data_IF_325514653265
#
_entry.id   IF_325514653265
#
_cell.length_a   1.000
_cell.length_b   1.000
_cell.length_c   1.000
_cell.angle_alpha   90.00
_cell.angle_beta   90.00
_cell.angle_gamma   90.00
#
_symmetry.space_group_name_H-M   'P 1'
#
loop_
_entity.id
_entity.type
_entity.pdbx_description
1 polymer ?
#
# COMPACT_ATOMS: atom_id res chain seq x y z
N UNK A 1 -10.19 -23.48 9.40
CA UNK A 1 -8.96 -23.80 8.99
C UNK A 1 -8.40 -23.55 7.55
N UNK A 2 -8.42 -22.47 7.07
CA UNK A 2 -9.04 -22.37 5.75
C UNK A 2 -8.70 -21.18 4.98
N UNK A 3 -8.56 -19.74 6.01
CA UNK A 3 -7.61 -18.55 5.57
C UNK A 3 -6.45 -18.85 4.98
N UNK A 4 -5.35 -19.38 6.12
CA UNK A 4 -3.81 -19.34 5.55
C UNK A 4 -3.84 -19.76 4.07
N UNK A 5 -4.43 -20.63 3.31
CA UNK A 5 -4.28 -21.18 2.77
C UNK A 5 -4.53 -20.30 1.28
N UNK A 6 -6.35 -19.67 1.27
CA UNK A 6 -6.79 -18.62 0.26
C UNK A 6 -5.53 -17.46 0.53
N UNK A 7 -4.74 -16.94 1.45
CA UNK A 7 -4.23 -16.11 1.94
C UNK A 7 -2.63 -16.29 0.81
N UNK A 8 -2.47 -17.25 1.27
CA UNK A 8 -1.35 -17.59 0.18
C UNK A 8 -1.56 -17.99 -1.52
N UNK A 9 -2.30 -18.38 -1.77
CA UNK A 9 -3.28 -18.23 -3.12
C UNK A 9 -3.55 -16.71 -3.63
N UNK A 10 -3.89 -15.87 -2.76
CA UNK A 10 -4.05 -14.51 -2.97
C UNK A 10 -2.23 -13.74 -3.47
N UNK A 11 -1.55 -14.22 -2.18
CA UNK A 11 -0.03 -13.50 -2.21
C UNK A 11 0.47 -13.83 -3.49
N UNK A 12 0.20 -15.39 -4.19
CA UNK A 12 0.45 -15.86 -5.03
C UNK A 12 0.27 -15.03 -6.38
N UNK A 13 -0.75 -15.05 -6.47
CA UNK A 13 -1.72 -14.35 -7.86
C UNK A 13 -1.35 -13.07 -7.47
N UNK A 14 -0.91 -12.06 -6.13
CA UNK A 14 -0.94 -10.80 -5.97
C UNK A 14 0.92 -11.00 -6.28
N UNK A 15 1.87 -11.59 -6.36
CA UNK A 15 2.76 -11.60 -6.96
C UNK A 15 3.19 -11.80 -8.72
N UNK A 16 2.10 -12.99 -8.76
CA UNK A 16 2.27 -12.86 -10.61
C UNK A 16 1.32 -11.82 -11.41
N UNK A 17 0.26 -11.23 -11.08
CA UNK A 17 -0.07 -9.88 -11.22
C UNK A 17 1.01 -8.92 -11.28
N UNK A 18 2.03 -8.61 -10.28
CA UNK A 18 2.76 -7.91 -9.91
C UNK A 18 3.66 -7.73 -11.29
N UNK A 19 4.29 -8.82 -11.96
CA UNK A 19 4.92 -9.19 -13.25
C UNK A 19 4.23 -8.88 -14.16
N UNK A 20 2.43 -8.99 -14.40
CA UNK A 20 2.46 -8.46 -15.70
C UNK A 20 2.59 -6.97 -16.23
N UNK A 21 2.52 -5.72 -14.43
CA UNK A 21 2.40 -4.45 -14.45
C UNK A 21 3.60 -4.19 -14.66
N UNK A 22 4.90 -5.13 -15.17
CA UNK A 22 6.20 -5.27 -15.37
C UNK A 22 5.98 -5.83 -16.31
N UNK A 23 5.51 -6.36 -17.02
CA UNK A 23 5.08 -6.24 -18.84
C UNK A 23 4.89 -5.29 -19.65
N UNK A 24 3.62 -4.59 -18.97
CA UNK A 24 3.86 -3.46 -19.49
C UNK A 24 4.29 -2.45 -19.51
N UNK A 25 5.36 -2.28 -18.97
CA UNK A 25 7.02 -1.17 -18.63
C UNK A 25 7.82 -1.43 -19.57
N UNK A 26 7.54 -3.12 -20.08
CA UNK A 26 8.59 -3.71 -21.20
C UNK A 26 8.69 -3.56 -22.33
N UNK A 27 6.97 -3.38 -22.54
CA UNK A 27 6.67 -3.32 -23.99
C UNK A 27 5.70 -2.46 -24.36
N UNK A 28 5.25 -1.57 -25.74
CA UNK A 28 4.64 -0.60 -26.03
C UNK A 28 3.17 -1.04 -25.54
N UNK A 29 2.56 -0.21 -24.43
CA UNK A 29 1.14 -0.38 -24.57
C UNK A 29 0.31 -0.52 -25.43
N UNK A 30 0.71 0.04 -26.86
CA UNK A 30 -0.29 -0.19 -27.85
C UNK A 30 -0.05 -1.68 -28.54
N UNK A 31 0.43 -2.43 -27.94
CA UNK A 31 0.65 -3.45 -28.16
C UNK A 31 -0.72 -4.48 -27.39
N UNK A 32 -1.06 -4.30 -26.61
CA UNK A 32 -2.12 -4.97 -25.69
C UNK A 32 -3.61 -4.90 -26.27
N UNK A 33 -4.21 -6.17 -26.36
CA UNK A 33 -5.54 -6.14 -26.79
C UNK A 33 -6.36 -5.14 -25.73
N UNK A 34 -7.08 -4.12 -26.04
CA UNK A 34 -8.25 -2.76 -24.92
C UNK A 34 -9.15 -4.28 -24.11
N UNK A 35 -9.50 -5.21 -24.15
CA UNK A 35 -9.60 -6.04 -23.29
C UNK A 35 -8.56 -6.64 -21.86
N UNK A 36 -7.71 -6.75 -22.31
CA UNK A 36 -6.52 -6.93 -21.16
C UNK A 36 -6.20 -5.28 -20.70
N UNK A 37 -6.14 -4.35 -21.17
CA UNK A 37 -5.65 -3.20 -20.64
C UNK A 37 -6.99 -2.88 -19.71
N UNK A 38 -8.20 -2.87 -19.90
CA UNK A 38 -9.20 -2.85 -18.78
C UNK A 38 -9.15 -3.73 -17.52
N UNK A 39 -8.93 -5.01 -18.12
CA UNK A 39 -8.92 -6.00 -16.97
C UNK A 39 -7.36 -5.76 -16.04
N UNK A 40 -6.26 -5.42 -16.73
CA UNK A 40 -5.41 -4.97 -16.01
C UNK A 40 -5.66 -3.63 -15.48
N UNK A 41 -6.00 -2.23 -15.65
CA UNK A 41 -6.59 -1.69 -14.97
C UNK A 41 -7.24 -2.12 -13.59
N UNK A 42 -9.07 -2.74 -13.63
CA UNK A 42 -9.76 -3.27 -12.72
C UNK A 42 -8.58 -3.88 -11.54
N UNK A 43 -7.39 -4.42 -11.75
CA UNK A 43 -6.39 -5.00 -10.82
C UNK A 43 -5.96 -4.24 -10.20
N UNK A 44 -5.34 -3.34 -10.97
CA UNK A 44 -4.79 -2.35 -10.49
C UNK A 44 -5.12 -1.29 -9.37
N UNK A 45 -6.87 -0.93 -10.11
CA UNK A 45 -7.36 -0.30 -8.97
C UNK A 45 -7.62 -1.15 -7.72
N UNK A 46 -7.74 -2.42 -7.93
CA UNK A 46 -7.99 -2.90 -6.20
C UNK A 46 -6.84 -2.94 -5.45
N UNK A 47 -5.50 -3.73 -6.30
CA UNK A 47 -4.25 -3.74 -5.39
C UNK A 47 -3.79 -2.09 -4.99
N UNK A 48 -4.04 -0.84 -5.43
CA UNK A 48 -3.80 0.55 -5.02
C UNK A 48 -4.81 1.06 -3.92
N UNK A 49 -6.07 0.13 -3.95
CA UNK A 49 -7.07 0.41 -2.63
C UNK A 49 -6.42 -0.18 -1.16
N UNK A 50 -6.14 -1.32 -1.88
CA UNK A 50 -5.45 -2.68 -0.32
C UNK A 50 -3.81 -1.62 -0.13
N UNK A 51 -3.26 -1.27 -0.64
CA UNK A 51 -2.22 -0.76 -0.68
C UNK A 51 -1.95 0.40 0.40
N UNK A 52 -3.30 1.31 -0.28
CA UNK A 52 -3.58 2.55 0.79
C UNK A 52 -4.19 2.64 1.50
N UNK A 53 -4.96 1.58 2.13
CA UNK A 53 -5.83 1.14 3.25
C UNK A 53 -4.38 0.82 4.60
N UNK A 54 -3.56 -0.22 4.16
CA UNK A 54 -2.30 -0.74 4.35
C UNK A 54 -1.90 0.50 5.03
N UNK A 55 -1.41 1.72 4.24
CA UNK A 55 -0.56 2.60 4.65
C UNK A 55 -1.26 3.51 5.38
N UNK A 56 -2.47 3.56 5.06
CA UNK A 56 -3.54 4.17 6.55
C UNK A 56 -3.15 3.60 7.99
N UNK A 57 -3.09 2.54 7.71
CA UNK A 57 -2.92 1.90 9.27
C UNK A 57 -1.73 2.20 9.58
N UNK A 58 -0.62 2.25 8.65
CA UNK A 58 0.61 2.22 9.03
C UNK A 58 0.77 4.06 10.06
N UNK A 59 0.31 4.87 9.14
CA UNK A 59 0.25 6.69 9.49
C UNK A 59 -0.70 6.43 10.96
N UNK A 60 -1.59 5.40 10.89
CA UNK A 60 -2.50 5.91 12.23
C UNK A 60 -1.37 5.15 13.42
N UNK A 61 -1.12 4.05 13.30
CA UNK A 61 0.11 3.73 14.55
C UNK A 61 1.06 4.55 14.95
N UNK A 62 1.58 5.45 13.77
CA UNK A 62 2.56 6.54 14.02
C UNK A 62 1.75 7.90 15.14
N UNK A 63 0.85 8.24 14.21
CA UNK A 63 -0.49 9.16 14.76
C UNK A 63 -0.57 8.99 16.51
N UNK A 64 -0.68 7.69 16.82
CA UNK A 64 -0.79 7.67 18.40
C UNK A 64 1.01 7.78 19.03
N UNK A 65 1.73 7.59 18.38
CA UNK A 65 3.32 7.88 19.16
C UNK A 65 2.96 9.15 19.69
N UNK A 66 2.50 10.53 19.60
CA UNK A 66 2.54 11.23 20.28
C UNK A 66 1.35 11.27 21.43
N UNK A 67 0.45 10.54 21.67
CA UNK A 67 -0.45 10.02 23.02
C UNK A 67 1.02 9.11 23.79
N UNK A 68 1.87 8.67 23.81
CA UNK A 68 2.57 7.77 24.52
C UNK A 68 2.99 8.98 25.33
N UNK A 69 3.84 9.87 24.73
CA UNK A 69 4.10 11.05 25.16
C UNK A 69 3.63 12.15 26.14
N UNK A 70 2.32 12.39 25.45
CA UNK A 70 1.25 12.85 26.42
C UNK A 70 1.03 12.35 27.98
N UNK A 71 0.66 11.13 27.86
CA UNK A 71 0.16 10.45 29.21
C UNK A 71 1.42 9.78 29.62
N UNK A 72 2.89 10.06 29.57
CA UNK A 72 4.23 9.92 30.33
C UNK A 72 4.01 11.17 31.10
N UNK A 73 3.69 12.44 30.22
CA UNK A 73 3.91 13.47 31.14
C UNK A 73 3.19 14.22 32.00
N UNK A 74 1.53 13.47 31.90
CA UNK A 74 0.50 13.77 32.55
C UNK A 74 1.05 12.49 33.85
N UNK A 75 1.48 11.12 33.34
CA UNK A 75 1.74 10.46 34.79
C UNK A 75 2.98 11.24 36.05
N UNK A 76 3.80 11.97 35.28
CA UNK A 76 5.16 12.63 35.76
C UNK A 76 4.84 13.53 36.30
N UNK A 77 3.47 14.56 35.76
CA UNK A 77 3.15 15.74 36.75
C UNK A 77 2.11 15.15 38.12
N UNK A 78 1.41 14.19 37.96
CA UNK A 78 0.76 13.75 38.90
C UNK A 78 1.31 12.33 40.11
N UNK A 79 2.47 12.44 40.10
CA UNK A 79 3.64 11.46 40.59
C UNK A 79 2.96 9.97 40.57
N UNK A 80 2.57 9.56 39.46
CA UNK A 80 2.09 8.41 39.22
C UNK A 80 3.08 7.30 38.26
N UNK A 81 3.96 6.69 39.17
CA UNK A 81 4.92 5.59 38.25
C UNK A 81 4.40 4.99 37.08
N UNK A 82 3.59 4.23 36.95
CA UNK A 82 2.87 3.54 36.30
C UNK A 82 2.40 3.90 35.13
N UNK A 83 2.20 5.16 35.10
CA UNK A 83 2.12 6.19 34.07
C UNK A 83 3.24 6.83 32.80
N UNK A 84 4.16 6.91 33.92
CA UNK A 84 5.49 7.58 33.10
C UNK A 84 6.36 6.30 32.47
N UNK A 85 5.92 5.40 32.58
CA UNK A 85 6.46 4.21 31.74
C UNK A 85 5.46 4.09 30.12
N UNK A 86 4.71 4.37 29.91
CA UNK A 86 4.37 4.84 29.26
C UNK A 86 5.47 5.38 27.88
N UNK A 87 6.16 5.69 28.26
CA UNK A 87 7.28 6.55 27.29
C UNK A 87 8.15 5.50 26.78
N UNK A 88 8.02 4.30 26.92
CA UNK A 88 8.94 3.32 26.22
C UNK A 88 7.77 2.96 24.69
N UNK A 89 6.44 2.96 24.95
CA UNK A 89 5.85 2.68 23.76
C UNK A 89 5.76 4.02 22.62
N UNK A 90 6.67 5.06 22.87
CA UNK A 90 6.69 5.61 21.66
C UNK A 90 8.05 5.18 21.02
N UNK A 91 9.07 4.93 21.29
CA UNK A 91 10.31 4.21 20.23
C UNK A 91 9.47 3.05 19.47
N UNK A 92 9.03 2.21 20.31
CA UNK A 92 8.05 0.73 20.04
C UNK A 92 7.22 0.98 19.12
N UNK A 93 6.80 2.22 19.04
CA UNK A 93 5.63 3.08 17.80
C UNK A 93 6.32 3.00 16.44
N UNK A 94 7.25 3.94 16.54
CA UNK A 94 8.23 4.74 15.65
C UNK A 94 8.49 2.88 15.26
N UNK A 95 9.51 2.15 15.59
CA UNK A 95 10.07 1.46 15.26
C UNK A 95 9.12 -0.04 14.41
N UNK A 96 8.03 0.13 15.05
CA UNK A 96 6.63 -0.70 14.34
C UNK A 96 6.48 -0.44 13.06
N UNK A 97 6.42 1.50 13.00
CA UNK A 97 5.83 1.75 11.56
C UNK A 97 7.46 1.57 10.63
N UNK A 98 8.48 1.98 11.05
CA UNK A 98 9.54 1.55 10.15
C UNK A 98 9.72 0.52 9.57
N UNK A 99 9.64 -0.86 10.34
CA UNK A 99 8.89 -2.01 10.31
C UNK A 99 8.19 -1.97 9.35
N UNK A 100 6.91 -1.67 9.53
CA UNK A 100 6.07 -1.78 8.76
C UNK A 100 6.20 -1.36 7.35
N UNK A 101 6.69 0.13 7.40
CA UNK A 101 7.04 0.83 6.12
C UNK A 101 8.27 -0.20 5.28
N UNK A 102 8.95 -0.43 6.15
CA UNK A 102 9.87 -1.52 4.75
C UNK A 102 9.44 -2.47 4.34
N UNK A 103 8.63 -3.40 4.98
CA UNK A 103 7.88 -4.72 4.76
C UNK A 103 6.99 -4.39 3.60
N UNK A 104 6.51 -3.28 3.18
CA UNK A 104 5.42 -2.59 2.72
C UNK A 104 6.18 -2.43 1.44
N UNK A 105 7.14 -1.71 1.21
CA UNK A 105 8.22 -1.12 0.44
C UNK A 105 8.71 -2.50 -0.63
N UNK A 106 9.23 -3.51 0.43
CA UNK A 106 9.70 -5.31 -0.08
C UNK A 106 8.50 -5.59 -0.90
N UNK A 107 7.09 -5.67 -0.46
CA UNK A 107 6.25 -6.35 -0.63
C UNK A 107 5.29 -5.64 -1.87
N UNK A 108 5.55 -4.24 -1.77
CA UNK A 108 4.79 -3.51 -3.24
C UNK A 108 5.47 -2.55 -3.87
N UNK A 109 7.26 -2.46 -3.59
CA UNK A 109 8.17 -1.72 -4.42
C UNK A 109 7.80 -0.46 -3.85
N UNK A 110 7.88 1.16 -5.10
CA UNK A 110 7.47 2.39 -4.71
C UNK A 110 6.13 2.58 -5.34
N UNK A 111 4.87 3.31 -4.10
CA UNK A 111 3.96 3.56 -4.55
C UNK A 111 3.59 4.10 -6.32
N UNK A 112 4.96 5.21 -6.10
CA UNK A 112 5.10 6.11 -7.01
C UNK A 112 5.36 5.54 -8.76
N UNK A 113 5.60 4.47 -8.38
CA UNK A 113 5.99 3.29 -9.77
C UNK A 113 4.84 2.67 -9.97
N UNK A 114 3.87 2.44 -9.26
CA UNK A 114 2.54 2.00 -9.70
C UNK A 114 1.73 3.28 -10.22
N UNK A 115 2.25 4.21 -9.60
CA UNK A 115 0.80 5.50 -9.88
C UNK A 115 1.31 6.01 -11.32
N UNK A 116 2.21 5.86 -12.05
CA UNK A 116 2.69 5.99 -13.07
C UNK A 116 2.24 4.84 -14.10
N UNK A 117 2.35 3.83 -13.58
CA UNK A 117 1.86 2.44 -14.61
C UNK A 117 0.47 2.69 -14.86
N UNK A 118 -0.61 2.97 -13.80
CA UNK A 118 -2.29 2.77 -13.98
C UNK A 118 -2.67 4.22 -14.67
N UNK A 119 -1.78 5.65 -14.51
CA UNK A 119 -1.63 6.47 -15.11
C UNK A 119 -1.67 6.31 -16.98
N UNK A 120 -0.49 5.56 -17.48
CA UNK A 120 -0.30 5.17 -18.31
C UNK A 120 -1.34 4.84 -19.08
N UNK A 121 -1.90 3.82 -18.17
CA UNK A 121 -2.78 2.61 -19.31
C UNK A 121 -4.14 3.16 -19.41
N UNK A 122 -4.48 4.12 -18.30
CA UNK A 122 -5.70 4.45 -18.19
C UNK A 122 -5.41 5.97 -19.35
N UNK A 123 -4.62 6.49 -19.50
CA UNK A 123 -4.25 7.19 -20.51
C UNK A 123 -4.92 6.44 -22.00
N UNK A 124 -3.72 5.97 -22.40
CA UNK A 124 -4.32 5.02 -23.47
C UNK A 124 -5.58 4.30 -23.52
N UNK A 125 -6.19 3.49 -22.69
CA UNK A 125 -7.75 3.15 -22.59
C UNK A 125 -8.50 4.73 -23.32
N UNK A 126 -8.59 5.95 -22.80
CA UNK A 126 -8.92 7.04 -22.90
C UNK A 126 -8.50 7.18 -24.55
N UNK A 127 -7.69 7.68 -24.59
CA UNK A 127 -7.53 7.51 -26.30
C UNK A 127 -7.54 6.59 -27.29
N UNK A 128 -8.29 5.63 -26.94
CA UNK A 128 -8.49 4.68 -27.53
C UNK A 128 -10.15 4.58 -28.01
N UNK A 129 -10.78 5.22 -26.86
CA UNK A 129 -12.37 5.44 -26.82
C UNK A 129 -12.61 6.34 -27.39
N UNK A 130 -11.60 7.23 -27.39
CA UNK A 130 -12.08 8.90 -28.11
C UNK A 130 -12.21 8.43 -29.82
N UNK A 131 -10.74 7.57 -30.02
CA UNK A 131 -11.14 6.85 -31.46
C UNK A 131 -11.76 6.26 -32.11
N UNK A 132 -12.73 5.47 -31.20
CA UNK A 132 -13.89 5.01 -31.46
C UNK A 132 -14.94 5.58 -31.59
N UNK A 133 -15.12 6.77 -31.34
CA UNK A 133 -16.53 8.26 -31.44
C UNK A 133 -15.63 8.70 -32.65
N UNK A 134 -14.47 8.88 -33.42
CA UNK A 134 -14.17 10.02 -34.51
C UNK A 134 -14.19 9.32 -35.87
#
# INVERSE_FOLDING_TARGET
>A
MNDKHIDKLLARIERECRDDLKLVRQFEISYFDTHYLEELYKQWKQLRANVHRSYEYLVAIVATAPIFILLSGIGEWLEISWLSAFIFGFPISILAFLVGMIVQHKKHGSLKQYERTGAIVRSELQRRHDKMYI
#
